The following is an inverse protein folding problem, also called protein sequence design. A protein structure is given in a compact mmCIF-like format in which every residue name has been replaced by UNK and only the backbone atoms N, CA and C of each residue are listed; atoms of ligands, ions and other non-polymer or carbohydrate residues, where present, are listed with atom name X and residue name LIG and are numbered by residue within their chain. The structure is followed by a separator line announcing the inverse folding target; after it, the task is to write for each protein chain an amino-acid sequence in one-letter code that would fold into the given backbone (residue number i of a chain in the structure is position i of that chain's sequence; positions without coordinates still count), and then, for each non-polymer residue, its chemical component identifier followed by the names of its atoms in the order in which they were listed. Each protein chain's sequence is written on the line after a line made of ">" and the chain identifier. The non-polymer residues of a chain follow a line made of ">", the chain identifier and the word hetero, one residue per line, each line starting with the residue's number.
data_IF_289812731173
#
_entry.id   IF_289812731173
#
_cell.length_a   1.000
_cell.length_b   1.000
_cell.length_c   1.000
_cell.angle_alpha   90.00
_cell.angle_beta   90.00
_cell.angle_gamma   90.00
#
_symmetry.space_group_name_H-M   'P 1'
#
loop_
_entity.id
_entity.type
_entity.pdbx_description
1 polymer ?
#
# COMPACT_ATOMS: atom_id res chain seq x y z
N UNK A 1 -21.96 -16.28 18.62
CA UNK A 1 -22.79 -15.89 17.26
C UNK A 1 -21.59 -17.16 16.63
N UNK A 2 -22.47 -18.22 15.56
CA UNK A 2 -21.90 -19.06 14.73
C UNK A 2 -20.58 -18.82 14.12
N UNK A 3 -19.67 -19.36 14.12
CA UNK A 3 -18.82 -19.18 13.66
C UNK A 3 -18.62 -19.64 11.77
N UNK A 4 -19.91 -20.79 11.62
CA UNK A 4 -20.33 -21.09 11.02
C UNK A 4 -21.80 -21.03 10.19
N UNK A 5 -22.21 -20.64 8.87
CA UNK A 5 -23.75 -20.59 8.64
C UNK A 5 -24.09 -21.64 7.71
N UNK A 6 -25.04 -22.67 7.49
CA UNK A 6 -24.84 -23.46 6.18
C UNK A 6 -26.31 -23.01 5.40
N UNK A 7 -26.07 -22.61 4.13
CA UNK A 7 -27.71 -22.46 3.89
C UNK A 7 -28.20 -23.86 3.68
N UNK A 8 -29.47 -23.84 3.70
CA UNK A 8 -30.03 -25.21 3.86
C UNK A 8 -30.98 -25.45 2.29
N UNK A 9 -30.83 -24.41 1.75
CA UNK A 9 -31.58 -24.37 0.71
C UNK A 9 -30.42 -24.97 -0.96
N UNK A 10 -29.18 -24.07 -0.77
CA UNK A 10 -28.00 -24.74 -1.63
C UNK A 10 -27.15 -25.36 -1.06
N UNK A 11 -27.20 -26.05 0.14
CA UNK A 11 -26.28 -26.65 1.12
C UNK A 11 -25.05 -26.02 0.83
N UNK A 12 -24.58 -24.74 0.59
CA UNK A 12 -23.71 -24.09 0.61
C UNK A 12 -23.09 -23.55 2.04
N UNK A 13 -21.57 -23.83 2.34
CA UNK A 13 -21.43 -23.79 3.65
C UNK A 13 -20.60 -22.14 4.16
N UNK A 14 -20.82 -21.61 5.04
CA UNK A 14 -20.11 -20.44 5.36
C UNK A 14 -19.10 -19.92 6.60
N UNK A 15 -18.27 -19.40 7.00
CA UNK A 15 -17.51 -18.99 7.16
C UNK A 15 -17.63 -17.20 7.78
N UNK A 16 -17.42 -17.14 8.95
CA UNK A 16 -17.78 -15.44 9.55
C UNK A 16 -16.07 -15.05 9.77
N UNK A 17 -15.65 -14.34 8.76
CA UNK A 17 -14.50 -13.85 9.20
C UNK A 17 -14.86 -12.23 9.42
N UNK A 18 -14.49 -11.73 10.80
CA UNK A 18 -14.85 -10.36 11.17
C UNK A 18 -16.41 -10.46 11.28
N UNK A 19 -17.26 -9.57 10.95
CA UNK A 19 -18.56 -9.25 10.35
C UNK A 19 -19.30 -9.98 9.33
N UNK A 20 -18.87 -10.55 8.82
CA UNK A 20 -19.26 -10.85 7.02
C UNK A 20 -18.86 -12.16 6.73
N UNK A 21 -20.29 -12.88 6.69
CA UNK A 21 -19.81 -14.75 5.97
C UNK A 21 -19.47 -14.85 4.59
N UNK A 22 -18.85 -15.53 4.90
CA UNK A 22 -17.32 -15.56 3.28
C UNK A 22 -18.36 -17.29 3.20
N UNK A 23 -18.82 -18.16 1.54
CA UNK A 23 -18.63 -18.98 1.17
C UNK A 23 -17.27 -20.23 1.84
N UNK A 24 -17.72 -20.97 2.81
CA UNK A 24 -16.80 -21.87 3.42
C UNK A 24 -16.30 -23.08 2.05
N UNK A 25 -15.81 -22.50 0.75
CA UNK A 25 -16.09 -23.51 0.03
C UNK A 25 -14.09 -24.09 0.06
N UNK A 26 -14.46 -25.53 -0.49
CA UNK A 26 -13.08 -26.52 -0.31
C UNK A 26 -11.87 -25.65 -0.11
N UNK A 27 -11.46 -25.86 0.55
CA UNK A 27 -9.56 -25.69 0.84
C UNK A 27 -9.03 -26.79 0.60
N UNK A 28 -9.33 -27.56 -0.65
CA UNK A 28 -8.42 -29.01 -1.28
C UNK A 28 -7.78 -27.83 -2.29
N UNK A 29 -6.67 -27.92 -2.08
CA UNK A 29 -5.39 -27.34 -3.13
C UNK A 29 -5.52 -27.77 -4.52
N UNK A 30 -6.50 -26.80 -5.48
CA UNK A 30 -5.66 -27.57 -6.40
C UNK A 30 -4.33 -27.06 -6.79
N UNK A 31 -3.38 -27.87 -6.36
CA UNK A 31 -2.46 -28.26 -7.24
C UNK A 31 -2.46 -28.61 -8.29
N UNK A 32 -2.96 -27.66 -9.36
CA UNK A 32 -2.55 -27.92 -10.76
C UNK A 32 -3.38 -26.65 -11.35
N UNK A 33 -2.69 -25.22 -11.83
CA UNK A 33 -2.06 -24.61 -12.90
C UNK A 33 -2.02 -23.01 -12.87
N UNK A 34 -0.31 -23.26 -12.82
CA UNK A 34 0.52 -22.03 -13.18
C UNK A 34 1.95 -22.89 -13.28
N UNK A 35 2.68 -22.32 -14.37
CA UNK A 35 3.77 -22.82 -14.48
C UNK A 35 4.86 -22.39 -13.82
N UNK A 36 6.02 -22.10 -13.60
CA UNK A 36 7.36 -21.35 -12.35
C UNK A 36 6.27 -20.22 -12.27
N UNK A 37 5.56 -19.54 -11.24
CA UNK A 37 5.25 -18.69 -10.61
C UNK A 37 6.48 -18.02 -10.35
N UNK A 38 6.71 -16.94 -10.82
CA UNK A 38 8.49 -16.28 -10.61
C UNK A 38 7.76 -15.63 -9.48
N UNK A 39 8.65 -15.88 -8.60
CA UNK A 39 8.70 -15.43 -7.07
C UNK A 39 8.43 -14.03 -6.99
N UNK A 40 6.83 -13.74 -5.82
CA UNK A 40 6.51 -12.22 -6.33
C UNK A 40 8.16 -11.50 -5.86
N UNK A 41 8.14 -10.64 -6.52
CA UNK A 41 8.98 -9.72 -6.14
C UNK A 41 9.29 -9.18 -4.68
N UNK A 42 9.76 -9.17 -4.02
CA UNK A 42 9.61 -8.51 -2.69
C UNK A 42 8.62 -7.27 -2.60
N UNK A 43 8.18 -6.49 -1.86
CA UNK A 43 6.89 -5.88 -1.85
C UNK A 43 8.21 -4.91 -1.09
N UNK A 44 8.20 -3.49 -1.63
CA UNK A 44 8.85 -2.37 -1.14
C UNK A 44 8.07 -1.87 -0.05
N UNK A 45 8.91 -0.67 0.45
CA UNK A 45 8.68 0.20 1.76
C UNK A 45 7.50 0.53 1.81
N UNK A 46 7.02 1.04 0.35
CA UNK A 46 5.71 1.70 0.20
C UNK A 46 4.46 0.85 0.27
N UNK A 47 4.39 -0.55 -0.86
CA UNK A 47 3.75 -1.09 -0.73
C UNK A 47 3.05 -1.82 0.96
N UNK A 48 4.59 -2.20 1.56
CA UNK A 48 4.48 -2.47 2.93
C UNK A 48 3.58 -1.33 3.37
N UNK A 49 3.87 -0.09 3.71
CA UNK A 49 2.86 0.77 4.54
C UNK A 49 1.39 0.86 3.99
N UNK A 50 1.30 1.04 2.54
CA UNK A 50 0.12 0.76 1.94
C UNK A 50 -0.58 -0.14 2.57
N UNK A 51 0.00 -1.57 2.53
CA UNK A 51 -0.99 -2.90 3.25
C UNK A 51 -0.87 -2.34 4.52
N UNK A 52 -0.62 -2.63 5.62
CA UNK A 52 -0.27 -1.87 6.82
C UNK A 52 -1.79 -0.97 6.84
N UNK A 53 -2.26 0.12 5.67
CA UNK A 53 -3.06 1.20 6.11
C UNK A 53 -4.57 0.33 5.45
N UNK A 54 -4.67 -0.35 4.61
CA UNK A 54 -5.76 -0.58 4.03
C UNK A 54 -5.56 -2.35 4.99
N UNK A 55 -5.09 -2.25 5.58
CA UNK A 55 -5.90 -3.49 6.44
C UNK A 55 -6.38 -2.86 7.72
N UNK A 56 -5.98 -1.95 8.42
CA UNK A 56 -6.39 -1.27 9.29
C UNK A 56 -7.39 -0.25 8.75
N UNK A 57 -7.92 0.41 8.15
CA UNK A 57 -8.50 1.70 7.55
C UNK A 57 -9.52 1.57 5.94
N UNK A 58 -8.89 0.22 5.07
CA UNK A 58 -9.77 -0.07 4.28
C UNK A 58 -9.59 -1.09 4.06
N UNK A 59 -10.68 -1.96 5.23
CA UNK A 59 -10.71 -3.52 5.10
C UNK A 59 -11.83 -4.12 4.23
N UNK A 60 -12.46 -3.21 4.10
CA UNK A 60 -12.83 -3.87 2.45
C UNK A 60 -12.20 -3.60 1.01
N UNK A 61 -11.52 -2.97 1.24
CA UNK A 61 -10.70 -2.67 -0.37
C UNK A 61 -9.71 -3.74 -0.25
N UNK A 62 -9.01 -4.19 1.10
CA UNK A 62 -8.25 -5.12 1.51
C UNK A 62 -8.95 -6.38 1.25
N UNK A 63 -9.57 -6.90 1.49
CA UNK A 63 -10.68 -8.04 1.18
C UNK A 63 -10.71 -8.16 -0.44
N UNK A 64 -11.57 -7.09 -0.94
CA UNK A 64 -11.63 -7.05 -2.42
C UNK A 64 -10.49 -7.59 -2.99
N UNK A 65 -9.05 -7.13 -3.00
CA UNK A 65 -8.24 -7.18 -3.66
C UNK A 65 -7.46 -8.63 -3.04
N UNK A 66 -7.41 -9.03 -2.04
CA UNK A 66 -7.20 -10.15 -1.62
C UNK A 66 -8.44 -11.24 -2.43
N UNK A 67 -9.10 -11.52 -2.26
CA UNK A 67 -10.38 -12.17 -3.05
C UNK A 67 -9.98 -12.16 -4.92
N UNK A 68 -9.65 -11.21 -5.24
CA UNK A 68 -9.94 -11.20 -6.71
C UNK A 68 -8.25 -11.45 -6.94
N UNK A 69 -7.35 -12.02 -5.82
CA UNK A 69 -5.54 -12.59 -6.67
C UNK A 69 -5.25 -11.21 -6.91
N UNK A 70 -5.57 -10.11 -6.63
CA UNK A 70 -4.55 -8.66 -7.46
C UNK A 70 -4.09 -8.06 -6.19
N UNK A 71 -3.38 -8.58 -4.81
CA UNK A 71 -3.45 -7.67 -3.42
C UNK A 71 -1.68 -7.51 -4.06
N UNK A 72 -1.30 -8.59 -4.52
CA UNK A 72 0.29 -8.19 -4.57
C UNK A 72 0.51 -7.19 -6.04
N UNK A 73 -0.20 -7.62 -7.00
CA UNK A 73 0.39 -6.70 -8.09
C UNK A 73 -0.52 -5.19 -7.92
N UNK A 74 -0.85 -4.63 -7.36
CA UNK A 74 -1.32 -3.81 -6.66
C UNK A 74 -0.77 -2.93 -5.57
N UNK A 75 0.43 -3.97 -4.95
CA UNK A 75 1.07 -3.49 -3.96
C UNK A 75 2.14 -2.73 -4.48
N UNK A 76 3.07 -4.08 -5.58
CA UNK A 76 3.99 -3.61 -6.02
C UNK A 76 3.29 -2.08 -7.52
N UNK A 77 2.67 -2.28 -8.03
CA UNK A 77 1.81 -1.10 -8.56
C UNK A 77 2.09 0.43 -7.36
N UNK A 78 1.90 0.50 -6.59
CA UNK A 78 1.43 1.40 -5.50
C UNK A 78 3.06 1.54 -4.77
N UNK A 79 4.15 1.21 -4.92
CA UNK A 79 5.46 0.78 -4.52
C UNK A 79 6.08 1.74 -5.71
N UNK A 80 5.76 0.97 -6.77
CA UNK A 80 6.58 1.75 -7.71
C UNK A 80 6.44 3.17 -8.34
N UNK A 81 4.84 3.60 -8.18
CA UNK A 81 4.41 5.11 -8.04
C UNK A 81 5.55 5.81 -6.77
N UNK A 82 5.46 5.35 -5.93
CA UNK A 82 5.53 5.90 -4.82
C UNK A 82 6.89 6.26 -4.40
N UNK A 83 7.73 5.22 -5.08
CA UNK A 83 9.08 5.55 -5.31
C UNK A 83 9.52 6.40 -6.81
N UNK A 84 8.69 6.32 -7.77
CA UNK A 84 9.22 7.13 -8.59
C UNK A 84 8.65 8.77 -8.67
N UNK A 85 7.80 9.20 -7.83
CA UNK A 85 7.29 10.10 -6.82
C UNK A 85 8.17 10.86 -5.93
N UNK A 86 9.04 10.21 -4.77
CA UNK A 86 9.77 10.13 -4.38
C UNK A 86 10.82 10.70 -4.66
N UNK A 87 11.65 10.13 -5.58
CA UNK A 87 12.95 10.30 -6.16
C UNK A 87 12.46 11.62 -6.84
N UNK A 88 11.75 11.85 -7.96
CA UNK A 88 11.08 12.84 -8.67
C UNK A 88 11.20 14.26 -7.60
N UNK A 89 10.55 14.35 -6.34
CA UNK A 89 10.41 15.40 -5.84
C UNK A 89 11.55 15.53 -4.65
N UNK A 90 12.80 14.39 -4.06
CA UNK A 90 13.70 15.04 -4.10
C UNK A 90 14.48 15.58 -4.88
N UNK A 91 14.65 15.73 -5.97
CA UNK A 91 15.61 15.60 -7.24
C UNK A 91 15.29 17.34 -7.20
N UNK A 92 13.61 17.55 -7.22
CA UNK A 92 13.37 18.57 -7.43
C UNK A 92 13.69 19.50 -6.33
N UNK A 93 13.41 19.15 -5.40
CA UNK A 93 13.77 20.21 -3.60
C UNK A 93 15.07 20.32 -3.84
N UNK A 94 15.79 19.23 -4.11
CA UNK A 94 17.14 19.30 -3.75
C UNK A 94 18.06 20.49 -4.67
N UNK A 95 17.64 20.48 -6.37
CA UNK A 95 17.86 21.77 -7.24
C UNK A 95 17.37 22.95 -6.81
N UNK A 96 16.07 22.95 -5.96
CA UNK A 96 15.52 24.23 -5.57
C UNK A 96 15.91 25.31 -4.32
N UNK A 97 16.39 24.10 -3.50
CA UNK A 97 17.25 24.60 -2.33
C UNK A 97 18.80 24.58 -2.72
N UNK A 98 18.91 24.44 -3.87
CA UNK A 98 20.92 24.73 -3.96
C UNK A 98 21.62 23.25 -3.37
N UNK A 99 20.80 22.17 -2.70
CA UNK A 99 21.64 20.99 -1.84
C UNK A 99 22.58 19.80 -3.40
N UNK A 100 23.82 21.08 -3.30
CA UNK A 100 24.25 20.43 -4.50
C UNK A 100 25.62 19.47 -4.25
N UNK A 101 26.41 18.90 -4.86
CA UNK A 101 27.79 17.84 -4.78
C UNK A 101 28.82 19.34 -4.37
N UNK A 102 29.27 20.49 -4.70
CA UNK A 102 29.84 21.21 -4.29
C UNK A 102 29.68 21.85 -2.91
N UNK A 103 28.16 21.78 -2.39
CA UNK A 103 28.05 21.70 -0.72
C UNK A 103 28.49 20.98 0.01
N UNK A 104 28.29 19.56 -0.86
CA UNK A 104 28.81 18.63 0.02
C UNK A 104 30.22 18.19 0.36
N UNK A 105 31.00 18.89 -1.02
CA UNK A 105 32.44 18.53 -0.68
C UNK A 105 33.08 20.22 0.53
N UNK A 106 32.07 21.15 0.30
CA UNK A 106 32.33 22.23 1.23
C UNK A 106 31.90 22.27 2.97
N UNK A 107 31.36 21.72 3.03
CA UNK A 107 30.40 20.97 4.24
C UNK A 107 29.13 19.79 4.18
N UNK A 108 29.89 19.32 4.59
CA UNK A 108 29.24 17.81 4.22
C UNK A 108 28.43 17.33 5.36
N UNK A 109 28.09 18.49 6.78
CA UNK A 109 27.28 17.78 7.94
C UNK A 109 25.61 18.91 7.38
N UNK A 110 25.79 20.03 6.83
CA UNK A 110 25.38 20.72 5.96
C UNK A 110 23.93 20.69 5.34
N UNK A 111 24.98 19.47 4.01
CA UNK A 111 24.49 18.82 2.98
C UNK A 111 23.27 17.91 3.22
N UNK A 112 23.99 16.45 4.55
CA UNK A 112 23.18 15.76 4.84
C UNK A 112 22.22 16.51 5.64
N UNK A 113 22.14 17.22 6.55
CA UNK A 113 21.02 18.02 6.85
C UNK A 113 19.98 18.30 5.90
N UNK A 114 20.62 19.46 4.90
CA UNK A 114 19.35 19.79 4.27
C UNK A 114 18.62 18.71 3.30
N UNK A 115 19.98 17.15 2.80
CA UNK A 115 19.25 16.20 2.26
C UNK A 115 18.23 15.45 3.01
N UNK A 116 18.38 15.25 4.48
CA UNK A 116 17.12 14.68 5.46
C UNK A 116 16.42 15.47 5.38
N UNK A 117 16.21 16.47 5.70
CA UNK A 117 15.36 17.62 5.44
C UNK A 117 14.17 17.11 4.35
N UNK A 118 14.88 17.37 3.26
CA UNK A 118 13.99 17.52 1.74
C UNK A 118 13.96 16.24 1.52
N UNK A 119 14.05 14.92 1.37
CA UNK A 119 13.81 13.15 1.86
C UNK A 119 12.31 13.38 3.06
N UNK A 120 12.42 13.99 4.11
CA UNK A 120 11.78 13.79 4.98
C UNK A 120 10.09 14.54 4.52
N UNK A 121 9.97 15.72 3.54
CA UNK A 121 9.44 16.29 3.16
C UNK A 121 8.86 15.62 1.86
N UNK A 122 9.49 15.07 1.24
CA UNK A 122 9.20 13.90 0.11
C UNK A 122 8.54 12.81 0.08
N UNK A 123 8.87 12.40 1.19
CA UNK A 123 7.64 11.40 1.56
C UNK A 123 6.84 11.60 2.71
N UNK A 124 6.54 12.34 3.18
CA UNK A 124 5.40 13.23 3.88
C UNK A 124 4.66 13.68 2.70
N UNK A 125 5.02 13.96 1.44
CA UNK A 125 3.96 13.78 0.49
C UNK A 125 3.32 12.75 -0.08
N UNK A 126 4.51 11.70 -0.33
CA UNK A 126 4.43 10.37 -0.69
C UNK A 126 3.15 9.87 -0.12
N UNK A 127 3.27 9.84 1.50
CA UNK A 127 2.63 9.30 2.09
C UNK A 127 1.20 9.88 1.83
N UNK A 128 0.94 10.74 2.07
CA UNK A 128 -0.42 11.76 2.07
C UNK A 128 -1.38 11.18 0.84
N UNK A 129 0.19 11.33 -0.55
CA UNK A 129 -1.01 11.43 -1.82
C UNK A 129 -1.58 10.14 -2.01
N UNK A 130 -0.37 9.22 -1.43
CA UNK A 130 -0.68 7.48 -2.29
C UNK A 130 -0.64 6.66 -1.37
N UNK A 131 -0.16 7.14 -0.14
CA UNK A 131 0.16 5.66 0.83
C UNK A 131 -1.67 5.78 1.48
N UNK A 132 -2.18 6.91 1.88
CA UNK A 132 -2.83 7.52 2.83
C UNK A 132 -4.31 7.87 1.48
N UNK A 133 -4.37 8.68 0.70
CA UNK A 133 -4.80 8.66 -0.08
C UNK A 133 -6.35 9.11 -0.55
N UNK A 134 -7.07 8.37 0.83
CA UNK A 134 -8.60 8.26 0.48
C UNK A 134 -9.31 8.95 2.00
N UNK A 135 -8.05 9.56 2.59
CA UNK A 135 -8.52 10.21 3.48
C UNK A 135 -9.69 12.25 3.38
N UNK A 136 -8.68 12.34 2.40
CA UNK A 136 -8.62 13.77 1.87
C UNK A 136 -10.38 14.31 1.74
N UNK A 137 -10.43 13.09 1.16
CA UNK A 137 -12.22 13.63 -0.27
C UNK A 137 -13.42 13.14 1.63
N UNK A 138 -12.93 12.70 2.34
CA UNK A 138 -14.13 12.46 3.51
C UNK A 138 -14.48 14.17 4.41
N UNK A 139 -13.67 14.67 4.36
CA UNK A 139 -13.27 15.60 5.18
C UNK A 139 -14.06 17.19 4.78
N UNK A 140 -14.13 16.77 3.63
CA UNK A 140 -14.78 18.16 3.07
C UNK A 140 -16.00 18.07 2.31
N UNK A 141 -16.79 17.07 2.66
CA UNK A 141 -18.24 16.87 3.03
C UNK A 141 -19.35 16.94 3.86
N UNK A 142 -18.37 17.24 5.12
CA UNK A 142 -18.97 17.18 6.67
C UNK A 142 -19.20 19.27 7.01
N UNK A 143 -18.47 19.77 6.29
CA UNK A 143 -18.63 21.53 6.90
C UNK A 143 -19.64 21.58 5.43
N UNK A 144 -20.63 21.76 5.06
CA UNK A 144 -21.86 22.75 4.10
C UNK A 144 -23.22 22.68 5.35
#
# INVERSE_FOLDING_TARGET
>A
MEKYITDERTGLRYELIGDIYYLAGDNQPEEEKSGPKEKPEPIGIWGQRHLEYIKEHKRPLYLYLFVTDRLDSHLADIDRQAEDMFLRLVDQMAEHEGVTEQLKAENQMEWVQRMNNIRNRAEEIVNTELIYGDEIYGKTQNQS
#
